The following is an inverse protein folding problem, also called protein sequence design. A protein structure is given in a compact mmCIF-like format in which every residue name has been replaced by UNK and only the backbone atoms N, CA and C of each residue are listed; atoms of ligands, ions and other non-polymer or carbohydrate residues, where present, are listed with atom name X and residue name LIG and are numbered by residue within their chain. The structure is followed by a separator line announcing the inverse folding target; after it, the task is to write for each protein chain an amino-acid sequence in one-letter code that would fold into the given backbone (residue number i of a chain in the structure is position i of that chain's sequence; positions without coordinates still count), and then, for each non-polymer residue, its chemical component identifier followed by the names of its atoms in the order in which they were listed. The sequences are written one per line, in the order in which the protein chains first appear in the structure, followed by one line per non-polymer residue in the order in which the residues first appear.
data_IF_102902314035
#
_entry.id   IF_102902314035
#
_cell.length_a   1.000
_cell.length_b   1.000
_cell.length_c   1.000
_cell.angle_alpha   90.00
_cell.angle_beta   90.00
_cell.angle_gamma   90.00
#
_symmetry.space_group_name_H-M   'P 1'
#
loop_
_entity.id
_entity.type
_entity.pdbx_description
1 polymer ?
#
# COMPACT_ATOMS: atom_id res chain seq x y z
N UNK A 1 -5.90 8.73 4.84
CA UNK A 1 -4.62 9.12 4.23
C UNK A 1 -4.04 7.74 3.79
N UNK A 2 -3.32 7.69 1.91
CA UNK A 2 -2.70 7.06 1.76
C UNK A 2 -1.68 6.29 2.87
N UNK A 3 -1.86 5.01 2.37
CA UNK A 3 -1.18 4.33 3.38
C UNK A 3 0.58 4.55 2.33
N UNK A 4 0.48 4.64 0.82
CA UNK A 4 1.79 4.69 0.10
C UNK A 4 2.25 6.17 -0.12
N UNK A 5 1.16 7.00 -0.10
CA UNK A 5 1.98 8.54 -0.23
C UNK A 5 2.17 8.84 1.56
N UNK A 6 1.64 8.47 2.26
CA UNK A 6 2.05 8.40 3.98
C UNK A 6 3.60 7.85 4.10
N UNK A 7 4.02 7.16 3.97
CA UNK A 7 5.03 6.38 3.71
C UNK A 7 6.14 7.17 3.02
N UNK A 8 5.61 7.26 1.72
CA UNK A 8 6.15 8.49 1.09
C UNK A 8 6.63 9.76 1.31
N UNK A 9 6.23 10.14 2.39
CA UNK A 9 5.37 11.95 3.15
C UNK A 9 5.30 12.77 2.11
N UNK A 10 4.46 11.86 1.16
CA UNK A 10 3.93 12.91 0.06
C UNK A 10 2.25 13.21 0.64
N UNK A 11 1.76 14.60 0.19
CA UNK A 11 0.44 14.97 -0.05
C UNK A 11 -0.75 13.92 -0.83
N UNK A 12 -1.08 12.76 -0.45
CA UNK A 12 -2.09 12.23 -1.19
C UNK A 12 -3.43 13.09 -1.63
N UNK A 13 -3.77 14.44 -1.18
CA UNK A 13 -5.19 15.05 -1.55
C UNK A 13 -4.74 16.09 -2.39
N UNK A 14 -3.44 16.68 -2.54
CA UNK A 14 -3.02 17.37 -3.76
C UNK A 14 -2.28 16.82 -4.75
N UNK A 15 -2.19 15.43 -4.93
CA UNK A 15 -1.86 14.81 -6.11
C UNK A 15 -2.79 14.22 -6.87
N UNK A 16 -4.02 13.86 -5.97
CA UNK A 16 -5.39 13.36 -6.47
C UNK A 16 -6.54 14.28 -7.22
N UNK A 17 -5.77 15.52 -6.80
CA UNK A 17 -7.06 17.01 -6.95
C UNK A 17 -8.22 16.70 -6.20
N UNK A 18 -8.91 18.04 -5.89
CA UNK A 18 -9.95 18.01 -4.76
C UNK A 18 -11.46 17.16 -5.39
N UNK A 19 -11.67 16.67 -6.51
CA UNK A 19 -12.61 15.88 -6.62
C UNK A 19 -12.72 13.88 -6.72
N UNK A 20 -11.20 13.79 -6.43
CA UNK A 20 -10.60 12.79 -6.19
C UNK A 20 -9.92 11.72 -5.22
N UNK A 21 -10.33 12.38 -4.37
CA UNK A 21 -10.12 12.09 -2.67
C UNK A 21 -10.42 10.70 -2.07
N UNK A 22 -11.10 10.12 -2.90
CA UNK A 22 -11.70 9.10 -2.19
C UNK A 22 -10.44 8.09 -1.83
N UNK A 23 -10.81 7.55 -0.70
CA UNK A 23 -9.50 6.45 -0.19
C UNK A 23 -10.63 5.01 -0.42
N UNK A 24 -9.69 4.46 -0.59
CA UNK A 24 -10.13 2.74 -1.60
C UNK A 24 -8.88 1.75 -0.87
N UNK A 25 -9.91 0.73 0.03
CA UNK A 25 -9.27 -0.25 0.83
C UNK A 25 -8.81 -1.39 -0.13
N UNK A 26 -7.69 -1.40 -0.48
CA UNK A 26 -7.12 -2.68 -1.28
C UNK A 26 -6.19 -3.72 -0.47
N UNK A 27 -6.61 -4.81 -0.71
CA UNK A 27 -6.09 -5.87 -0.06
C UNK A 27 -4.52 -6.41 -1.36
N UNK A 28 -3.60 -6.86 -0.06
CA UNK A 28 -1.97 -7.49 -1.06
C UNK A 28 -2.31 -9.35 -0.58
N UNK A 29 -1.90 -9.98 -1.26
CA UNK A 29 -2.28 -11.29 -1.16
C UNK A 29 -0.61 -11.89 -1.25
N UNK A 30 -0.52 -11.84 -2.83
CA UNK A 30 0.60 -12.30 -3.69
C UNK A 30 2.32 -12.13 -2.63
N UNK A 31 2.52 -10.94 -2.10
CA UNK A 31 3.79 -10.80 -1.88
C UNK A 31 4.08 -11.20 -0.61
N UNK A 32 3.01 -11.87 -0.09
CA UNK A 32 2.98 -12.13 1.58
C UNK A 32 2.71 -13.46 1.93
N UNK A 33 2.95 -14.42 1.18
CA UNK A 33 3.00 -15.90 0.85
C UNK A 33 1.78 -16.15 1.45
N UNK A 34 0.68 -15.73 1.58
CA UNK A 34 -1.12 -16.45 1.49
C UNK A 34 -1.23 -15.84 2.88
N UNK A 35 -0.51 -13.92 2.93
CA UNK A 35 -0.99 -13.55 4.40
C UNK A 35 -2.13 -12.61 3.87
N UNK A 36 -3.09 -11.92 3.46
CA UNK A 36 -4.24 -10.84 3.58
C UNK A 36 -3.66 -9.53 4.21
N UNK A 37 -2.79 -9.03 3.76
CA UNK A 37 -2.26 -6.93 4.30
C UNK A 37 -3.45 -6.50 3.40
N UNK A 38 -4.40 -5.96 4.47
CA UNK A 38 -4.75 -4.61 4.34
C UNK A 38 -4.51 -2.96 4.38
N UNK A 39 -4.60 -2.67 2.62
CA UNK A 39 -4.15 -1.48 2.91
C UNK A 39 -4.97 -0.42 2.53
N UNK A 40 -5.26 0.81 2.85
CA UNK A 40 -5.89 1.71 2.42
C UNK A 40 -5.09 2.92 1.56
N UNK A 41 -5.94 2.99 0.09
CA UNK A 41 -5.11 3.64 -0.72
C UNK A 41 -6.13 4.61 -1.13
N UNK A 42 -4.85 5.86 -1.98
CA UNK A 42 -5.85 6.99 -2.85
C UNK A 42 -6.17 6.41 -4.06
N UNK A 43 -6.89 7.26 -4.49
CA UNK A 43 -7.44 6.43 -6.38
C UNK A 43 -6.62 6.90 -7.22
N UNK A 44 -5.04 7.63 -7.54
CA UNK A 44 -3.74 6.72 -8.47
C UNK A 44 -2.97 6.30 -7.96
N UNK A 45 -3.30 5.44 -6.46
CA UNK A 45 -2.62 4.11 -5.69
C UNK A 45 -3.23 2.97 -6.28
N UNK A 46 -4.48 3.45 -6.18
CA UNK A 46 -5.22 1.84 -6.33
C UNK A 46 -5.51 1.76 -8.00
N UNK A 47 -5.00 3.24 -8.62
CA UNK A 47 -4.78 2.80 -10.28
C UNK A 47 -3.67 1.89 -10.80
N UNK A 48 -2.56 2.21 -9.93
CA UNK A 48 -1.12 2.14 -10.07
C UNK A 48 -1.31 0.48 -9.69
N UNK A 49 -1.42 0.06 -8.52
CA UNK A 49 -1.82 -1.61 -7.78
C UNK A 49 -2.32 -2.62 -8.90
N UNK A 50 -3.60 -1.93 -9.27
CA UNK A 50 -4.23 -2.67 -10.02
C UNK A 50 -3.93 -2.77 -11.86
N UNK A 51 -3.28 -1.67 -12.26
CA UNK A 51 -1.93 -2.12 -13.50
C UNK A 51 -0.66 -2.69 -12.95
N UNK A 52 0.10 -2.20 -11.97
CA UNK A 52 1.13 -3.06 -12.26
C UNK A 52 1.58 -4.31 -11.32
N UNK A 53 -0.06 -4.26 -10.63
CA UNK A 53 0.27 -6.07 -9.38
C UNK A 53 1.06 -5.14 -8.62
N UNK A 54 0.89 -6.35 -7.55
CA UNK A 54 1.24 -5.69 -6.08
C UNK A 54 2.70 -6.00 -5.92
N UNK A 55 3.41 -6.25 -6.54
CA UNK A 55 4.82 -6.88 -6.62
C UNK A 55 5.98 -5.46 -7.03
N UNK A 56 4.96 -5.05 -8.71
CA UNK A 56 6.08 -3.93 -8.87
C UNK A 56 5.38 -2.52 -8.04
N UNK A 57 3.79 -2.74 -7.19
CA UNK A 57 3.48 -1.76 -6.57
C UNK A 57 4.26 -1.64 -5.32
N UNK A 58 4.87 -2.60 -4.90
CA UNK A 58 5.61 -2.75 -3.57
C UNK A 58 7.23 -2.15 -3.62
N UNK A 59 7.68 -2.54 -4.86
CA UNK A 59 8.95 -2.02 -5.70
C UNK A 59 9.00 -0.72 -5.67
N UNK A 60 7.93 0.13 -6.34
CA UNK A 60 7.70 1.54 -6.62
C UNK A 60 7.35 2.23 -5.24
N UNK A 61 6.94 1.57 -4.59
CA UNK A 61 7.20 1.92 -3.21
C UNK A 61 7.65 1.43 -1.94
N UNK A 62 9.03 1.69 -1.94
CA UNK A 62 9.74 1.10 -1.18
C UNK A 62 9.65 0.71 0.45
N UNK A 63 9.56 2.44 0.91
CA UNK A 63 9.25 2.39 2.52
C UNK A 63 7.88 1.78 3.04
N UNK A 64 6.79 1.74 1.82
CA UNK A 64 5.17 1.26 2.18
C UNK A 64 5.82 -0.17 2.46
N UNK A 65 6.36 -0.79 1.57
CA UNK A 65 6.98 -2.07 1.68
C UNK A 65 8.04 -2.80 2.93
N UNK A 66 9.02 -1.84 3.20
CA UNK A 66 9.47 -2.12 4.67
C UNK A 66 8.68 -1.78 5.63
N UNK A 67 7.72 -1.03 5.74
CA UNK A 67 6.68 -1.19 6.61
C UNK A 67 5.82 -2.22 7.36
N UNK A 68 5.19 -2.22 5.65
CA UNK A 68 4.23 -3.77 5.50
C UNK A 68 4.84 -4.75 6.21
N UNK A 69 6.50 -5.10 5.60
CA UNK A 69 7.25 -6.13 6.17
C UNK A 69 7.74 -6.29 7.79
N UNK A 70 7.84 -5.00 8.29
CA UNK A 70 8.15 -4.76 9.84
C UNK A 70 6.57 -4.99 10.42
N UNK A 71 5.55 -4.48 10.25
CA UNK A 71 4.31 -4.54 11.41
C UNK A 71 4.10 -6.37 11.05
N UNK A 72 4.47 -7.27 9.83
CA UNK A 72 4.11 -8.48 9.95
C UNK A 72 5.36 -9.43 10.26
N UNK A 73 6.09 -9.02 9.83
CA UNK A 73 7.47 -10.19 10.52
C UNK A 73 7.56 -10.48 12.00
N UNK A 74 6.64 -9.41 12.62
CA UNK A 74 6.55 -9.74 14.37
C UNK A 74 5.58 -10.88 14.46
N UNK A 75 4.74 -11.68 13.56
CA UNK A 75 4.28 -12.77 13.56
C UNK A 75 4.87 -14.07 13.15
N UNK A 76 5.85 -14.14 13.37
CA UNK A 76 6.63 -15.22 12.81
C UNK A 76 7.50 -16.12 14.74
N UNK A 77 7.22 -15.75 15.38
CA UNK A 77 7.29 -15.88 17.17
C UNK A 77 6.66 -16.25 17.54
N UNK A 78 5.36 -17.06 17.39
CA UNK A 78 4.51 -17.97 18.36
C UNK A 78 4.16 -19.49 17.68
N UNK A 79 5.22 -19.97 17.71
CA UNK A 79 5.18 -21.66 18.02
C UNK A 79 6.71 -22.00 19.51
#
# INVERSE_FOLDING_TARGET
MCDACSAAGRNWSLANGPRRSKMIKARLYSSFNGREVKIKLCYLCSIKLFMGGEDLFLKDNPSLNYELTTQHAGSEFDF
#
